data_IF_606247128648
#
_entry.id   IF_606247128648
#
_cell.length_a   1.000
_cell.length_b   1.000
_cell.length_c   1.000
_cell.angle_alpha   90.00
_cell.angle_beta   90.00
_cell.angle_gamma   90.00
#
_symmetry.space_group_name_H-M   'P 1'
#
loop_
_entity.id
_entity.type
_entity.pdbx_description
1 polymer ?
#
# COMPACT_ATOMS: atom_id res chain seq x y z
N UNK A 1 -0.48 17.89 1.07
CA UNK A 1 -1.13 16.75 1.81
C UNK A 1 -1.97 16.35 0.92
N UNK A 2 -1.56 14.94 1.05
CA UNK A 2 -2.95 13.94 0.11
C UNK A 2 -3.85 13.90 1.11
N UNK A 3 -4.67 13.46 0.46
CA UNK A 3 -6.54 13.97 0.75
C UNK A 3 -7.19 12.96 -0.15
N UNK A 4 -8.27 12.20 0.82
CA UNK A 4 -8.92 11.07 -0.02
C UNK A 4 -10.29 11.29 0.81
N UNK A 5 -11.64 11.26 -0.07
CA UNK A 5 -13.02 11.75 0.51
C UNK A 5 -13.66 10.38 -0.01
N UNK A 6 -14.18 10.09 1.47
CA UNK A 6 -15.54 8.54 1.26
C UNK A 6 -16.56 9.07 0.87
N UNK A 7 -17.64 8.77 0.14
CA UNK A 7 -18.85 9.14 0.27
C UNK A 7 -19.45 7.54 0.44
N UNK A 8 -20.08 7.25 0.98
CA UNK A 8 -21.26 5.98 1.35
C UNK A 8 -22.15 5.87 0.06
N UNK A 9 -22.58 5.28 -0.78
CA UNK A 9 -23.57 4.86 -1.75
C UNK A 9 -24.44 4.08 -1.41
N UNK A 10 -24.14 3.05 -0.67
CA UNK A 10 -25.16 2.30 -0.44
C UNK A 10 -24.31 1.16 0.71
N UNK A 11 -25.20 0.48 1.79
CA UNK A 11 -24.72 -0.28 2.50
C UNK A 11 -23.39 -1.28 1.84
N UNK A 12 -22.16 -0.73 2.53
CA UNK A 12 -20.78 -1.88 2.17
C UNK A 12 -20.82 -1.84 0.63
N UNK A 13 -21.03 -0.36 0.42
CA UNK A 13 -20.62 0.11 -1.19
C UNK A 13 -20.33 1.56 -0.83
N UNK A 14 -18.89 1.99 -0.94
CA UNK A 14 -18.47 3.20 -0.93
C UNK A 14 -17.91 3.76 -2.32
N UNK A 15 -17.61 4.71 -2.65
CA UNK A 15 -16.85 5.93 -3.54
C UNK A 15 -15.81 6.63 -2.52
N UNK A 16 -14.28 6.26 -2.84
CA UNK A 16 -13.40 7.43 -2.68
C UNK A 16 -12.93 8.17 -3.75
N UNK A 17 -12.93 9.53 -3.68
CA UNK A 17 -12.50 10.50 -4.69
C UNK A 17 -11.16 11.42 -4.34
N UNK A 18 -9.67 11.53 -5.12
CA UNK A 18 -8.90 11.94 -4.62
C UNK A 18 -9.33 14.11 -4.83
N UNK A 19 -7.95 15.11 -4.65
CA UNK A 19 -8.52 16.13 -4.85
C UNK A 19 -7.92 16.76 -6.71
N UNK A 20 -7.32 15.18 -7.45
CA UNK A 20 -7.39 15.59 -8.85
C UNK A 20 -8.45 15.03 -9.68
N UNK A 21 -9.63 14.76 -8.77
CA UNK A 21 -10.64 14.14 -9.73
C UNK A 21 -11.14 12.50 -9.51
N UNK A 22 -9.63 11.77 -8.82
CA UNK A 22 -10.00 10.75 -9.26
C UNK A 22 -10.66 9.55 -8.41
N UNK A 23 -11.68 8.38 -8.89
CA UNK A 23 -12.36 8.11 -8.16
C UNK A 23 -12.28 6.52 -8.19
N UNK A 24 -12.40 5.40 -7.20
CA UNK A 24 -12.12 4.40 -6.58
C UNK A 24 -13.36 3.83 -6.40
N UNK A 25 -14.46 2.74 -6.85
CA UNK A 25 -15.33 2.52 -5.90
C UNK A 25 -14.79 1.30 -5.11
N UNK A 26 -15.31 0.63 -3.75
CA UNK A 26 -14.48 -0.50 -2.96
C UNK A 26 -16.10 -0.71 -2.53
N UNK A 27 -15.94 -2.13 -1.02
CA UNK A 27 -16.89 -3.10 -0.61
C UNK A 27 -17.11 -4.12 -0.71
N UNK A 28 -17.95 -4.59 -0.44
CA UNK A 28 -18.62 -5.90 -0.42
C UNK A 28 -20.14 -5.92 -0.85
N UNK A 29 -20.37 -5.19 -1.80
CA UNK A 29 -21.50 -5.22 -2.52
C UNK A 29 -21.95 -5.65 -3.63
N UNK A 30 -20.94 -5.53 -4.86
CA UNK A 30 -20.44 -5.97 -5.54
C UNK A 30 -19.73 -7.18 -6.00
N UNK A 31 -19.91 -7.90 -6.92
CA UNK A 31 -18.66 -9.08 -6.85
C UNK A 31 -17.74 -8.63 -7.21
N UNK A 32 -16.39 -8.84 -6.59
CA UNK A 32 -15.02 -8.91 -7.43
C UNK A 32 -14.72 -6.89 -6.83
N UNK A 33 -15.27 -6.55 -5.96
CA UNK A 33 -14.70 -5.30 -5.70
C UNK A 33 -14.21 -5.31 -4.42
N UNK A 34 -12.99 -4.60 -4.46
CA UNK A 34 -11.95 -4.94 -3.18
C UNK A 34 -12.54 -4.12 -2.16
N UNK A 35 -11.85 -5.15 -1.16
CA UNK A 35 -11.96 -4.49 0.55
C UNK A 35 -11.27 -3.23 1.22
N UNK A 36 -10.94 -2.64 1.91
CA UNK A 36 -10.37 -2.42 2.12
C UNK A 36 -9.01 -2.75 2.57
N UNK A 37 -9.22 -3.91 3.24
CA UNK A 37 -7.50 -5.17 3.52
C UNK A 37 -6.85 -5.09 2.13
N UNK A 38 -7.46 -5.42 1.29
CA UNK A 38 -6.83 -5.87 -0.29
C UNK A 38 -6.57 -4.08 -0.75
N UNK A 39 -6.78 -3.06 -0.64
CA UNK A 39 -6.42 -2.04 -0.71
C UNK A 39 -5.11 -1.38 -0.04
N UNK A 40 -5.33 -1.83 0.86
CA UNK A 40 -4.02 -1.90 1.95
C UNK A 40 -3.21 -2.50 1.40
N UNK A 41 -3.20 -3.84 1.06
CA UNK A 41 -2.57 -4.64 0.40
C UNK A 41 -1.67 -4.12 -1.16
N UNK A 42 -2.51 -3.40 -1.48
CA UNK A 42 -1.81 -2.74 -3.10
C UNK A 42 -1.21 -1.51 -2.92
N UNK A 43 -2.08 -0.86 -1.66
CA UNK A 43 -1.11 0.47 -1.47
C UNK A 43 0.23 0.24 -1.07
N UNK A 44 0.97 -1.31 -0.43
CA UNK A 44 1.65 -1.44 0.13
C UNK A 44 2.54 -1.84 -1.06
N UNK A 45 2.26 -2.59 -2.10
CA UNK A 45 2.50 -3.62 -3.16
C UNK A 45 2.84 -2.18 -4.80
N UNK A 46 1.90 -1.32 -4.41
CA UNK A 46 2.28 -0.65 -5.48
C UNK A 46 3.14 0.74 -5.38
N UNK A 47 3.47 1.08 -3.87
CA UNK A 47 4.54 2.03 -3.94
C UNK A 47 5.63 1.50 -3.73
N UNK A 48 6.24 0.44 -2.94
CA UNK A 48 7.35 -0.21 -3.70
C UNK A 48 7.72 -1.03 -5.42
N UNK A 49 6.29 -0.93 -5.78
CA UNK A 49 6.46 -1.34 -7.24
C UNK A 49 7.09 -0.10 -8.17
N UNK A 50 6.40 0.96 -8.33
CA UNK A 50 6.54 2.51 -8.33
C UNK A 50 7.99 2.60 -8.33
N UNK A 51 8.81 2.35 -6.91
CA UNK A 51 10.49 2.95 -6.53
C UNK A 51 11.29 1.60 -7.55
N UNK A 52 10.84 0.94 -7.19
CA UNK A 52 11.88 -0.45 -8.21
C UNK A 52 11.57 -0.04 -9.60
N UNK A 53 10.18 0.04 -10.47
CA UNK A 53 10.21 0.58 -11.29
C UNK A 53 11.07 1.53 -11.92
N UNK A 54 10.91 2.65 -11.29
CA UNK A 54 11.87 4.06 -12.09
C UNK A 54 13.21 3.80 -11.60
N UNK A 55 13.86 2.78 -10.51
CA UNK A 55 15.30 2.27 -10.56
C UNK A 55 15.82 1.58 -11.61
N UNK A 56 15.13 0.44 -12.15
CA UNK A 56 15.44 -0.33 -12.86
C UNK A 56 15.21 -0.26 -14.64
N UNK A 57 13.99 0.84 -14.76
CA UNK A 57 13.63 1.11 -16.12
C UNK A 57 14.85 1.80 -16.82
N UNK A 58 15.71 2.65 -15.85
CA UNK A 58 17.25 3.59 -16.60
C UNK A 58 18.08 2.46 -16.94
N UNK A 59 17.61 1.27 -16.98
CA UNK A 59 18.74 0.46 -17.80
C UNK A 59 17.84 -0.62 -18.66
N UNK A 60 16.59 -1.08 -18.49
CA UNK A 60 15.92 -1.52 -19.81
C UNK A 60 14.67 -1.86 -18.70
N UNK A 61 13.64 -1.78 -19.78
CA UNK A 61 12.09 -2.04 -19.46
C UNK A 61 12.34 -3.56 -19.59
N UNK A 62 11.04 -4.15 -18.33
CA UNK A 62 10.84 -5.63 -17.94
C UNK A 62 10.04 -6.27 -19.05
N UNK A 63 10.59 -7.51 -19.57
CA UNK A 63 9.58 -8.35 -19.84
C UNK A 63 8.45 -8.79 -19.08
N UNK A 64 8.56 -8.82 -18.42
CA UNK A 64 7.60 -8.98 -16.94
C UNK A 64 7.36 -8.16 -15.75
N UNK A 65 6.73 -7.70 -15.10
CA UNK A 65 7.00 -7.28 -13.49
C UNK A 65 5.25 -7.02 -12.91
N UNK A 66 5.66 -8.21 -12.34
CA UNK A 66 4.16 -8.51 -11.31
C UNK A 66 4.73 -8.41 -9.86
N UNK A 67 3.58 -8.30 -8.61
CA UNK A 67 4.00 -8.34 -7.68
C UNK A 67 2.87 -9.05 -7.33
N UNK A 68 2.55 -9.76 -5.95
CA UNK A 68 1.65 -10.34 -5.40
C UNK A 68 1.96 -9.89 -3.68
N UNK A 69 0.95 -9.78 -3.30
CA UNK A 69 0.58 -9.25 -1.69
C UNK A 69 -0.27 -9.32 -1.20
N UNK A 70 0.32 -10.85 0.16
CA UNK A 70 -0.53 -10.78 0.71
C UNK A 70 0.02 -10.75 2.20
N UNK A 71 -1.54 -10.81 3.08
CA UNK A 71 -1.13 -11.08 4.83
C UNK A 71 -2.15 -11.75 5.45
N UNK A 72 -2.28 -12.12 6.96
CA UNK A 72 -2.99 -12.84 7.34
C UNK A 72 -4.33 -12.10 8.21
N UNK A 73 -5.37 -11.89 8.14
CA UNK A 73 -6.60 -11.26 8.69
C UNK A 73 -6.41 -12.25 10.51
N UNK A 74 -6.05 -11.41 11.49
CA UNK A 74 -5.55 -11.83 12.97
C UNK A 74 -6.64 -10.75 13.78
N UNK A 75 -7.29 -12.00 14.62
CA UNK A 75 -8.13 -11.55 16.15
C UNK A 75 -6.74 -11.24 17.42
N UNK A 76 -6.89 -10.28 17.89
CA UNK A 76 -5.96 -10.16 19.16
C UNK A 76 -6.63 -9.41 20.36
N UNK A 77 -6.13 -9.49 21.28
CA UNK A 77 -6.65 -7.86 22.24
C UNK A 77 -6.52 -6.51 21.66
N UNK A 78 -5.72 -6.32 20.74
CA UNK A 78 -5.44 -5.29 19.92
C UNK A 78 -6.41 -5.13 18.62
N UNK A 79 -7.47 -6.41 18.65
CA UNK A 79 -8.84 -5.93 17.64
C UNK A 79 -7.84 -6.46 16.83
N UNK A 80 -9.32 -6.63 15.55
CA UNK A 80 -8.70 -6.91 14.03
C UNK A 80 -7.57 -6.02 12.99
N UNK A 81 -6.45 -7.18 13.06
CA UNK A 81 -5.67 -6.12 12.24
C UNK A 81 -4.86 -7.56 11.17
N UNK A 82 -3.84 -6.99 10.44
CA UNK A 82 -3.37 -7.92 9.33
C UNK A 82 -1.99 -8.07 9.85
N UNK A 83 -1.17 -9.44 9.92
CA UNK A 83 -0.22 -9.96 10.35
C UNK A 83 0.80 -10.33 8.92
N UNK A 84 1.79 -10.98 9.13
CA UNK A 84 2.89 -11.52 7.80
C UNK A 84 2.45 -10.97 6.46
N UNK A 85 2.63 -9.88 6.48
CA UNK A 85 2.59 -8.97 4.86
C UNK A 85 3.73 -9.34 4.93
N UNK A 86 3.62 -9.58 3.19
CA UNK A 86 4.70 -10.15 2.19
C UNK A 86 4.22 -9.51 0.97
N UNK A 87 5.52 -8.98 0.63
CA UNK A 87 5.34 -8.95 -1.49
C UNK A 87 6.23 -9.40 -1.84
N UNK A 88 6.07 -10.00 -2.63
CA UNK A 88 6.91 -11.33 -3.63
C UNK A 88 6.49 -10.55 -5.09
N UNK A 89 8.07 -10.49 -5.42
CA UNK A 89 8.33 -9.45 -6.71
C UNK A 89 8.69 -11.03 -7.85
N UNK A 90 8.35 -10.82 -8.90
CA UNK A 90 8.19 -11.88 -10.34
C UNK A 90 8.09 -10.38 -11.28
N UNK A 91 9.91 -10.53 -11.72
CA UNK A 91 10.17 -9.13 -12.46
C UNK A 91 11.47 -10.13 -13.47
N UNK A 92 10.87 -10.03 -14.72
CA UNK A 92 11.97 -10.44 -15.81
C UNK A 92 12.74 -9.55 -16.39
N UNK A 93 13.88 -9.12 -17.20
CA UNK A 93 14.63 -8.34 -18.04
C UNK A 93 14.97 -9.24 -18.92
N UNK A 94 15.00 -8.75 -20.21
CA UNK A 94 15.17 -8.78 -21.70
C UNK A 94 16.86 -9.57 -21.29
N UNK A 95 16.82 -10.64 -22.23
CA UNK A 95 18.11 -11.59 -22.56
C UNK A 95 19.48 -10.55 -23.07
N UNK A 96 19.54 -9.25 -22.68
CA UNK A 96 20.29 -8.35 -23.52
C UNK A 96 21.39 -7.67 -22.16
N UNK A 97 22.69 -6.91 -22.61
CA UNK A 97 23.37 -6.88 -21.88
C UNK A 97 22.35 -5.56 -21.01
N UNK A 98 21.65 -4.74 -21.29
CA UNK A 98 20.51 -3.88 -20.93
C UNK A 98 19.60 -4.13 -19.57
N UNK A 99 19.17 -5.72 -20.05
CA UNK A 99 18.66 -6.54 -19.47
C UNK A 99 19.28 -7.03 -18.14
N UNK A 100 20.51 -7.83 -18.10
CA UNK A 100 21.51 -8.18 -17.24
C UNK A 100 21.90 -6.69 -16.09
N UNK A 101 22.25 -5.82 -17.15
CA UNK A 101 23.02 -4.62 -15.54
C UNK A 101 21.39 -4.11 -15.02
N UNK A 102 19.92 -4.16 -15.52
CA UNK A 102 18.41 -4.15 -14.61
C UNK A 102 18.15 -5.43 -13.40
N UNK A 103 18.91 -6.54 -14.19
CA UNK A 103 18.58 -7.76 -13.38
C UNK A 103 19.34 -7.71 -11.92
N UNK A 104 21.07 -7.00 -12.58
CA UNK A 104 21.53 -6.87 -11.44
C UNK A 104 21.51 -5.80 -9.83
N UNK A 105 20.30 -5.31 -10.39
CA UNK A 105 20.62 -3.94 -9.21
C UNK A 105 18.80 -4.19 -8.68
N UNK A 106 18.15 -5.36 -9.05
CA UNK A 106 16.72 -5.49 -8.75
C UNK A 106 16.64 -5.25 -7.32
N UNK A 107 17.79 -6.58 -7.05
CA UNK A 107 17.51 -6.67 -5.42
C UNK A 107 17.84 -5.30 -4.57
N UNK A 108 18.79 -4.94 -5.01
CA UNK A 108 19.33 -3.35 -4.41
C UNK A 108 17.97 -2.58 -4.13
N UNK A 109 17.30 -2.41 -5.43
CA UNK A 109 16.11 -1.74 -5.79
C UNK A 109 14.90 -1.92 -4.86
N UNK A 110 14.61 -3.32 -4.34
CA UNK A 110 13.72 -3.45 -3.31
C UNK A 110 14.11 -3.32 -2.26
N UNK A 111 15.23 -3.69 -1.62
CA UNK A 111 15.73 -3.22 -0.47
C UNK A 111 15.79 -2.04 -0.10
N UNK A 112 16.30 -0.92 -1.04
CA UNK A 112 16.40 0.74 -0.92
C UNK A 112 14.75 0.85 -0.59
N UNK A 113 13.34 0.49 -1.47
CA UNK A 113 12.38 1.06 -1.46
C UNK A 113 11.93 0.35 -0.26
N UNK A 114 12.25 -0.68 0.51
CA UNK A 114 11.26 -0.88 1.91
C UNK A 114 12.17 -0.14 2.88
N UNK A 115 13.57 -0.06 2.48
CA UNK A 115 14.45 0.73 3.85
C UNK A 115 13.69 1.84 4.04
N UNK A 116 13.65 2.79 3.02
CA UNK A 116 13.72 4.08 3.02
C UNK A 116 12.67 5.01 2.20
N UNK A 117 12.96 4.28 0.75
CA UNK A 117 11.35 5.34 0.00
C UNK A 117 10.16 4.77 -0.35
N UNK A 118 9.70 3.74 0.30
CA UNK A 118 8.25 3.38 -0.21
C UNK A 118 7.79 3.94 1.23
N UNK A 119 6.90 5.24 1.04
CA UNK A 119 5.92 5.97 2.35
C UNK A 119 5.20 5.28 3.09
N UNK A 120 4.57 4.10 1.93
CA UNK A 120 3.59 3.01 2.39
C UNK A 120 3.88 2.25 3.42
N UNK A 121 5.22 1.75 3.07
CA UNK A 121 5.65 0.09 3.75
C UNK A 121 6.71 1.17 5.53
N UNK A 122 6.94 2.02 5.07
CA UNK A 122 7.46 2.97 6.50
C UNK A 122 6.43 3.48 7.02
N UNK A 123 5.37 3.85 6.25
CA UNK A 123 4.16 4.27 7.42
C UNK A 123 3.44 3.01 8.06
N UNK A 124 3.33 2.04 7.70
CA UNK A 124 2.64 1.11 8.37
C UNK A 124 3.91 0.36 9.36
N UNK A 125 4.75 0.33 9.05
CA UNK A 125 6.40 -0.40 9.89
C UNK A 125 6.33 0.72 10.87
N UNK A 126 6.37 1.62 11.22
CA UNK A 126 7.12 2.75 12.03
C UNK A 126 5.73 2.59 12.95
N UNK A 127 4.07 2.32 12.71
CA UNK A 127 2.71 2.41 13.25
C UNK A 127 2.36 3.71 13.55
N UNK A 128 2.37 4.33 12.86
CA UNK A 128 1.80 5.74 12.53
C UNK A 128 0.36 5.88 13.40
N UNK A 129 0.05 6.43 14.06
CA UNK A 129 -1.21 6.77 14.98
C UNK A 129 -2.54 7.26 13.84
N UNK A 130 -3.21 6.47 14.10
CA UNK A 130 -4.51 7.13 13.40
C UNK A 130 -5.60 7.59 14.71
N UNK A 131 -6.20 9.40 14.33
CA UNK A 131 -6.98 10.18 14.54
C UNK A 131 -8.49 9.70 14.48
N UNK A 132 -9.57 9.42 15.01
CA UNK A 132 -10.70 9.30 14.61
C UNK A 132 -11.50 10.73 15.32
N UNK A 133 -11.89 11.24 14.39
CA UNK A 133 -12.68 12.29 15.04
C UNK A 133 -14.20 12.34 14.14
N UNK A 134 -15.07 13.25 14.89
CA UNK A 134 -16.37 13.54 14.91
C UNK A 134 -16.74 15.05 14.68
N UNK A 135 -16.85 15.48 13.44
CA UNK A 135 -17.08 17.10 13.51
C UNK A 135 -15.79 17.71 13.97
N UNK A 136 -14.52 17.50 13.32
CA UNK A 136 -13.64 17.50 13.49
C UNK A 136 -12.42 17.52 14.81
N UNK A 137 -13.24 17.07 15.84
CA UNK A 137 -12.97 16.69 17.27
C UNK A 137 -12.57 15.30 17.16
N UNK A 138 -11.42 15.64 18.10
CA UNK A 138 -10.60 13.72 18.13
C UNK A 138 -11.38 12.56 19.04
N UNK A 139 -12.30 11.74 18.65
CA UNK A 139 -12.89 11.21 19.49
C UNK A 139 -11.91 10.15 20.16
N UNK A 140 -10.60 9.90 20.68
CA UNK A 140 -9.45 9.26 21.04
C UNK A 140 -9.16 10.25 22.95
N UNK A 141 -9.54 9.31 23.75
CA UNK A 141 -9.70 10.19 25.14
C UNK A 141 -7.63 9.53 25.00
N UNK A 142 -7.05 10.86 25.10
CA UNK A 142 -6.11 11.11 25.81
C UNK A 142 -6.08 10.25 27.17
N UNK A 143 -5.10 9.81 27.70
CA UNK A 143 -5.05 8.96 28.74
C UNK A 143 -4.59 10.33 29.50
N UNK A 144 -5.30 10.47 30.84
CA UNK A 144 -4.72 11.70 31.49
C UNK A 144 -3.28 10.97 31.65
N UNK A 145 -2.16 12.16 31.59
CA UNK A 145 -1.05 12.23 31.81
C UNK A 145 -0.83 12.18 32.91
N UNK A 146 -0.27 10.71 32.91
CA UNK A 146 0.16 10.48 34.36
C UNK A 146 1.42 11.66 34.78
N UNK A 147 0.56 12.71 35.51
CA UNK A 147 0.96 13.29 36.37
C UNK A 147 2.00 12.91 37.58
#
# INVERSE_FOLDING_TARGET
MPTVTLSRLSQHHFEATNSRGGTLSFGRKKAGEFTPVELLLVAIAGCTAMDVDAITVKRSEPVRFQLTSSGHSTKSEHGNHVTDIQVDFDVEFPDSDAGRAAADVLEKAIRKSHDRLCTVTRTVELGTPVDSQLHGESLLKRSPSLA
#
